data_IF_781069425695
#
_entry.id   IF_781069425695
#
_cell.length_a   1.000
_cell.length_b   1.000
_cell.length_c   1.000
_cell.angle_alpha   90.00
_cell.angle_beta   90.00
_cell.angle_gamma   90.00
#
_symmetry.space_group_name_H-M   'P 1'
#
loop_
_entity.id
_entity.type
_entity.pdbx_description
1 polymer ?
#
# COMPACT_ATOMS: atom_id res chain seq x y z
N UNK A 1 -23.16 38.34 12.10
CA UNK A 1 -23.22 37.26 11.69
C UNK A 1 -23.60 36.94 10.27
N UNK A 2 -22.66 36.34 9.56
CA UNK A 2 -21.99 34.85 10.14
C UNK A 2 -20.90 34.86 9.27
N UNK A 3 -19.50 34.01 9.96
CA UNK A 3 -18.53 33.51 9.79
C UNK A 3 -18.79 31.89 8.70
N UNK A 4 -19.27 32.02 8.30
CA UNK A 4 -19.16 30.29 7.53
C UNK A 4 -17.55 29.72 7.23
N UNK A 5 -17.62 29.30 8.55
CA UNK A 5 -16.85 28.31 8.44
C UNK A 5 -16.47 27.09 7.32
N UNK A 6 -15.90 27.63 6.60
CA UNK A 6 -15.57 26.70 5.05
C UNK A 6 -14.98 25.72 6.14
N UNK A 7 -15.32 24.89 6.94
CA UNK A 7 -14.65 23.40 6.99
C UNK A 7 -13.27 23.28 5.55
N UNK A 8 -12.21 23.81 6.31
CA UNK A 8 -10.68 23.21 5.40
C UNK A 8 -10.85 22.26 5.39
N UNK A 9 -10.86 21.58 4.33
CA UNK A 9 -10.92 20.01 4.22
C UNK A 9 -9.79 19.38 5.10
N UNK A 10 -10.18 18.35 6.09
CA UNK A 10 -9.34 17.93 6.81
C UNK A 10 -8.25 17.21 5.74
N UNK A 11 -6.72 17.69 5.94
CA UNK A 11 -5.92 17.27 5.19
C UNK A 11 -5.60 15.61 5.53
N UNK A 12 -6.58 14.94 4.34
CA UNK A 12 -6.19 13.70 4.27
C UNK A 12 -4.96 13.07 4.29
N UNK A 13 -4.83 12.58 5.63
CA UNK A 13 -3.03 11.61 5.71
C UNK A 13 -3.14 11.06 4.19
N UNK A 14 -1.89 11.02 3.61
CA UNK A 14 -1.51 10.42 2.64
C UNK A 14 -1.33 8.91 2.79
N UNK A 15 -1.81 7.71 2.22
CA UNK A 15 -1.80 6.72 2.30
C UNK A 15 -0.49 6.64 1.73
N UNK A 16 0.40 5.53 2.91
CA UNK A 16 1.47 5.21 3.07
C UNK A 16 2.23 3.66 3.08
N UNK A 17 2.69 4.14 1.52
CA UNK A 17 2.89 2.44 1.05
C UNK A 17 4.66 2.04 1.10
N UNK A 18 4.65 0.89 1.57
CA UNK A 18 6.40 0.32 1.75
C UNK A 18 6.39 -0.29 0.50
N UNK A 19 7.37 -0.28 -0.05
CA UNK A 19 7.55 -1.51 -1.25
C UNK A 19 9.43 -2.01 -0.77
N UNK A 20 9.33 -2.93 -0.63
CA UNK A 20 10.49 -3.96 -0.10
C UNK A 20 10.42 -5.34 -0.57
N UNK A 21 9.82 -5.96 -1.51
CA UNK A 21 10.30 -7.00 -2.52
C UNK A 21 11.59 -6.59 -3.35
N UNK A 22 12.04 -7.92 -4.07
CA UNK A 22 12.65 -8.28 -4.69
C UNK A 22 12.30 -9.19 -6.32
N UNK A 23 12.84 -8.57 -7.30
CA UNK A 23 14.24 -8.02 -7.69
C UNK A 23 13.87 -6.76 -7.14
N UNK A 24 14.97 -5.59 -6.98
CA UNK A 24 14.98 -4.53 -7.32
C UNK A 24 14.54 -3.89 -8.38
N UNK A 25 14.61 -4.02 -9.57
CA UNK A 25 13.75 -3.84 -10.60
C UNK A 25 12.57 -3.70 -10.80
N UNK A 26 11.47 -4.63 -9.86
CA UNK A 26 10.61 -4.57 -9.84
C UNK A 26 9.66 -3.70 -8.86
N UNK A 27 10.43 -3.70 -7.52
CA UNK A 27 10.19 -2.81 -6.62
C UNK A 27 10.10 -1.35 -7.47
N UNK A 28 11.48 -0.75 -7.98
CA UNK A 28 11.29 0.42 -8.42
C UNK A 28 10.56 0.75 -9.58
N UNK A 29 9.90 -0.44 -10.29
CA UNK A 29 8.96 -0.15 -11.21
C UNK A 29 7.37 -0.02 -11.00
N UNK A 30 6.87 -0.95 -9.74
CA UNK A 30 6.09 -0.34 -9.10
C UNK A 30 5.79 0.82 -8.63
N UNK A 31 6.64 0.79 -7.89
CA UNK A 31 6.77 2.62 -7.29
C UNK A 31 6.38 3.46 -8.32
N UNK A 32 6.91 3.77 -9.25
CA UNK A 32 6.95 4.78 -10.58
C UNK A 32 5.46 4.69 -10.88
N UNK A 33 5.20 3.36 -11.26
CA UNK A 33 3.34 3.53 -11.59
C UNK A 33 2.54 4.05 -10.46
N UNK A 34 2.75 3.13 -9.30
CA UNK A 34 1.87 4.20 -7.68
C UNK A 34 2.32 5.56 -8.05
N UNK A 35 3.68 6.32 -8.07
CA UNK A 35 3.52 7.59 -8.11
C UNK A 35 2.55 8.49 -9.26
N UNK A 36 2.86 7.63 -10.52
CA UNK A 36 2.27 7.98 -11.52
C UNK A 36 0.36 7.87 -11.55
N UNK A 37 0.01 6.84 -11.24
CA UNK A 37 -1.31 6.72 -11.38
C UNK A 37 -2.11 7.27 -9.91
N UNK A 38 -1.52 7.40 -8.88
CA UNK A 38 -2.22 7.58 -7.61
C UNK A 38 -1.00 8.83 -7.19
N UNK A 39 -0.68 9.96 -7.49
CA UNK A 39 0.03 10.73 -6.90
C UNK A 39 -0.05 10.92 -5.40
N UNK A 40 -1.18 11.08 -4.69
CA UNK A 40 -1.31 11.27 -3.32
C UNK A 40 -0.55 10.47 -2.44
N UNK A 41 -0.26 9.06 -2.81
CA UNK A 41 0.52 8.12 -1.87
C UNK A 41 1.67 8.50 -1.91
N UNK A 42 2.33 8.47 -0.29
CA UNK A 42 3.98 8.33 0.22
C UNK A 42 3.96 7.46 -0.08
N UNK A 43 4.87 6.80 -1.29
CA UNK A 43 5.30 5.78 -1.44
C UNK A 43 7.04 5.94 -1.36
N UNK A 44 7.39 4.68 -0.60
CA UNK A 44 8.73 4.80 0.37
C UNK A 44 9.23 3.50 -0.24
N UNK A 45 10.10 3.33 -0.77
CA UNK A 45 11.25 2.14 -1.41
C UNK A 45 12.47 1.95 -0.62
N UNK A 46 12.35 1.11 -0.11
CA UNK A 46 13.53 -0.11 0.81
C UNK A 46 13.96 -1.60 0.37
N UNK A 47 15.42 -1.74 0.82
CA UNK A 47 15.52 -2.78 0.91
C UNK A 47 15.36 -4.21 1.62
N UNK A 48 14.92 -5.04 0.97
CA UNK A 48 14.15 -6.13 2.21
C UNK A 48 14.73 -6.25 3.34
N UNK A 49 16.04 -6.23 4.07
CA UNK A 49 16.50 -6.37 5.39
C UNK A 49 16.10 -4.75 5.88
N UNK A 50 15.66 -3.97 5.40
CA UNK A 50 15.37 -2.75 5.79
C UNK A 50 13.63 -2.77 6.21
N UNK A 51 13.16 -3.72 6.00
CA UNK A 51 11.82 -3.82 5.91
C UNK A 51 11.03 -3.22 6.80
N UNK A 52 11.65 -4.75 8.48
CA UNK A 52 11.30 -4.61 9.73
C UNK A 52 11.37 -3.00 10.44
N UNK A 53 12.78 -2.46 10.29
CA UNK A 53 12.99 -1.15 10.86
C UNK A 53 12.04 0.08 10.40
N UNK A 54 11.28 -0.54 9.10
CA UNK A 54 10.91 0.57 8.35
C UNK A 54 10.26 0.30 8.65
N UNK A 55 8.87 -0.66 8.89
CA UNK A 55 7.82 -0.72 9.25
C UNK A 55 7.36 -0.09 11.04
N UNK A 56 8.13 -0.60 11.79
CA UNK A 56 8.15 0.74 12.97
C UNK A 56 8.85 2.09 12.90
N UNK A 57 9.48 2.90 11.68
CA UNK A 57 9.59 4.38 12.04
C UNK A 57 8.69 4.54 10.63
N UNK A 58 8.35 4.11 9.61
CA UNK A 58 7.41 4.25 8.71
C UNK A 58 5.73 4.32 9.05
N UNK A 59 5.88 3.05 10.04
CA UNK A 59 4.29 3.41 10.34
C UNK A 59 3.50 3.40 8.58
N UNK A 60 3.73 1.99 7.97
CA UNK A 60 3.10 2.25 6.69
C UNK A 60 1.46 1.54 6.75
N UNK A 61 0.62 2.07 5.94
CA UNK A 61 -0.81 1.49 6.22
C UNK A 61 -0.67 0.37 4.89
N UNK A 62 -0.11 0.38 3.73
CA UNK A 62 0.40 -0.89 2.82
C UNK A 62 1.63 -1.29 2.74
N UNK A 63 1.76 -2.23 2.94
CA UNK A 63 3.57 -2.73 2.64
C UNK A 63 3.47 -3.76 1.86
N UNK A 64 4.30 -3.43 0.42
CA UNK A 64 4.52 -5.00 -0.39
C UNK A 64 5.55 -5.03 -0.72
N UNK A 65 6.08 -6.70 -0.48
CA UNK A 65 7.22 -7.30 -0.01
C UNK A 65 7.19 -8.67 -0.80
N UNK A 66 8.51 -9.05 -0.54
CA UNK A 66 8.71 -10.29 -0.98
C UNK A 66 8.67 -11.56 -0.29
N UNK A 67 8.73 -11.02 1.47
CA UNK A 67 8.38 -12.10 2.44
C UNK A 67 7.28 -11.10 3.47
N UNK A 68 6.49 -11.30 3.94
CA UNK A 68 5.23 -10.70 5.11
C UNK A 68 6.11 -11.45 6.00
N UNK A 69 6.64 -10.43 6.73
CA UNK A 69 7.67 -10.50 8.33
C UNK A 69 6.26 -10.76 9.28
N UNK A 70 7.00 -11.43 10.70
CA UNK A 70 6.18 -11.36 11.56
C UNK A 70 5.56 -9.68 12.45
N UNK A 71 6.51 -8.43 11.61
CA UNK A 71 6.24 -7.60 12.35
C UNK A 71 5.68 -6.77 11.20
N UNK A 72 5.41 -7.25 9.80
CA UNK A 72 4.66 -6.76 8.71
C UNK A 72 2.72 -7.65 9.13
N UNK A 73 3.24 -8.66 9.47
CA UNK A 73 1.46 -9.22 9.68
C UNK A 73 0.99 -8.47 10.93
N UNK A 74 1.62 -8.47 11.63
CA UNK A 74 1.32 -7.64 13.28
C UNK A 74 1.11 -6.11 13.18
N UNK A 75 1.79 -5.27 12.26
CA UNK A 75 1.93 -3.78 12.38
C UNK A 75 1.28 -3.44 11.61
N UNK A 76 0.65 -3.60 10.35
CA UNK A 76 0.46 -3.37 8.69
C UNK A 76 -1.05 -3.80 8.79
N UNK A 77 -2.36 -2.87 8.55
CA UNK A 77 -3.28 -3.38 8.65
C UNK A 77 -3.79 -3.85 6.69
N UNK A 78 -2.83 -3.57 6.31
CA UNK A 78 -3.12 -4.08 4.36
C UNK A 78 -1.60 -4.88 3.99
N UNK A 79 -1.05 -5.89 3.59
CA UNK A 79 0.00 -6.36 3.28
C UNK A 79 -0.14 -7.26 2.17
N UNK A 80 0.63 -7.06 1.09
CA UNK A 80 1.27 -7.84 -0.13
C UNK A 80 2.57 -8.84 -0.10
N UNK A 81 1.98 -10.18 -0.12
CA UNK A 81 3.49 -10.85 -0.23
C UNK A 81 3.27 -11.31 -1.79
N UNK A 82 4.40 -11.05 -2.67
CA UNK A 82 4.35 -11.32 -3.84
C UNK A 82 5.43 -12.22 -3.64
N UNK A 83 5.12 -13.62 -4.82
CA UNK A 83 6.22 -14.19 -4.92
C UNK A 83 6.50 -15.36 -3.41
N UNK A 84 5.82 -15.55 -2.80
CA UNK A 84 6.33 -16.14 -1.46
C UNK A 84 7.06 -17.49 -1.70
N UNK A 85 8.08 -17.56 -1.43
CA UNK A 85 8.95 -19.22 -1.60
C UNK A 85 9.62 -19.38 -3.10
N UNK A 86 9.43 -17.68 -3.91
CA UNK A 86 9.86 -18.18 -4.98
C UNK A 86 8.80 -18.70 -6.03
N UNK A 87 7.56 -19.24 -5.74
CA UNK A 87 6.04 -19.42 -6.32
C UNK A 87 5.72 -18.28 -7.39
N UNK A 88 4.49 -18.49 -8.12
CA UNK A 88 4.06 -17.64 -9.33
C UNK A 88 2.96 -16.85 -8.29
N UNK A 89 2.27 -17.37 -7.59
CA UNK A 89 1.21 -16.91 -6.67
C UNK A 89 1.68 -15.73 -5.94
N UNK A 90 0.93 -14.90 -5.33
CA UNK A 90 1.18 -13.90 -4.37
C UNK A 90 -0.05 -13.70 -3.08
N UNK A 91 -0.24 -13.21 -1.97
CA UNK A 91 -1.04 -13.27 -1.16
C UNK A 91 -1.29 -12.25 -0.42
N UNK A 92 -2.15 -11.98 -0.02
CA UNK A 92 -2.48 -10.42 0.11
C UNK A 92 -3.45 -10.35 1.22
N UNK A 93 -3.11 -9.44 2.24
CA UNK A 93 -4.26 -9.24 4.02
C UNK A 93 -4.40 -7.92 3.85
N UNK A 94 -6.09 -8.51 3.81
CA UNK A 94 -6.43 -6.49 4.26
C UNK A 94 -7.36 -6.96 5.31
N UNK A 95 -7.08 -6.39 6.43
CA UNK A 95 -7.89 -6.15 8.02
C UNK A 95 -7.96 -7.52 8.39
N UNK A 96 -6.81 -8.58 7.85
CA UNK A 96 -7.07 -9.96 8.56
C UNK A 96 -7.48 -10.78 7.58
N UNK A 97 -7.89 -10.41 6.55
CA UNK A 97 -8.77 -11.71 5.68
C UNK A 97 -7.51 -11.49 4.19
N UNK A 98 -6.91 -12.83 4.52
CA UNK A 98 -6.16 -13.46 3.17
C UNK A 98 -7.20 -13.64 2.18
N UNK A 99 -6.42 -13.29 0.67
CA UNK A 99 -6.83 -13.96 -0.89
C UNK A 99 -5.65 -14.03 -1.32
N UNK A 100 -5.87 -15.31 -1.60
CA UNK A 100 -4.89 -16.05 -2.69
C UNK A 100 -4.90 -14.91 -4.14
N UNK A 101 -3.54 -15.11 -5.23
CA UNK A 101 -3.73 -14.64 -6.31
C UNK A 101 -2.65 -15.70 -6.98
N UNK A 102 -3.70 -16.57 -8.23
CA UNK A 102 -2.42 -17.65 -8.63
C UNK A 102 -1.43 -17.00 -9.54
N UNK A 103 -2.06 -15.73 -10.34
CA UNK A 103 -1.12 -14.43 -11.03
C UNK A 103 -1.35 -13.31 -10.75
N UNK A 104 -0.92 -12.26 -9.53
CA UNK A 104 -1.01 -11.06 -9.42
C UNK A 104 -0.64 -9.99 -10.35
N UNK A 105 -2.00 -9.11 -10.96
CA UNK A 105 -1.32 -8.32 -11.77
C UNK A 105 -0.94 -6.75 -11.17
N UNK A 106 -0.43 -5.85 -11.75
CA UNK A 106 -0.56 -4.37 -11.51
C UNK A 106 -1.77 -4.25 -11.24
N UNK A 107 -2.99 -4.06 -11.86
CA UNK A 107 -3.96 -3.52 -11.61
C UNK A 107 -4.67 -4.17 -10.33
N UNK A 108 -4.17 -5.11 -9.69
CA UNK A 108 -4.62 -5.73 -8.78
C UNK A 108 -4.15 -5.18 -7.07
N UNK A 109 -2.40 -4.66 -7.42
CA UNK A 109 -2.05 -3.51 -6.45
C UNK A 109 -2.48 -2.48 -6.22
N UNK A 110 -3.23 -1.84 -7.50
CA UNK A 110 -3.57 -0.48 -7.38
C UNK A 110 -5.00 -0.53 -6.76
N UNK A 111 -5.82 -1.41 -7.10
CA UNK A 111 -7.23 -2.00 -6.14
C UNK A 111 -7.06 -2.00 -4.95
N UNK A 112 -6.04 -2.44 -4.63
CA UNK A 112 -5.84 -3.18 -3.29
C UNK A 112 -5.46 -1.57 -2.47
N UNK A 113 -4.77 -0.74 -3.04
CA UNK A 113 -4.29 0.45 -2.87
C UNK A 113 -5.65 1.79 -2.75
N UNK A 114 -6.13 1.46 -3.48
CA UNK A 114 -7.49 2.05 -3.90
C UNK A 114 -8.09 1.93 -2.37
N UNK A 115 -8.88 0.40 -2.47
CA UNK A 115 -9.75 -0.27 -0.93
C UNK A 115 -8.76 0.54 0.09
N UNK A 116 -7.78 0.09 0.10
CA UNK A 116 -6.86 0.75 1.65
C UNK A 116 -7.06 2.39 1.62
N UNK A 117 -7.15 3.45 0.78
CA UNK A 117 -7.66 4.60 1.00
C UNK A 117 -8.52 4.76 1.59
N UNK A 118 -9.64 3.91 0.90
CA UNK A 118 -11.08 4.13 1.44
C UNK A 118 -11.59 4.58 0.16
N UNK A 119 -12.74 4.76 -0.17
CA UNK A 119 -13.93 5.64 -1.14
C UNK A 119 -13.58 7.04 -1.09
N UNK A 120 -13.12 7.51 -2.08
CA UNK A 120 -13.07 8.73 -2.36
C UNK A 120 -14.22 9.55 -1.84
N UNK A 121 -14.64 10.39 -0.97
CA UNK A 121 -15.09 11.33 -0.36
C UNK A 121 -16.17 12.25 -1.19
N UNK A 122 -15.35 12.21 -2.46
CA UNK A 122 -15.62 13.44 -3.61
C UNK A 122 -16.20 12.86 -4.97
N UNK A 123 -16.94 13.48 -5.01
CA UNK A 123 -17.93 13.35 -6.32
C UNK A 123 -19.24 12.71 -6.18
N UNK A 124 -20.32 13.13 -5.37
CA UNK A 124 -21.55 12.73 -5.87
C UNK A 124 -21.92 12.85 -7.57
N UNK A 125 -22.59 12.27 -8.36
CA UNK A 125 -22.85 12.23 -9.61
C UNK A 125 -24.27 13.32 -9.77
N UNK A 126 -23.88 14.65 -10.23
CA UNK A 126 -25.57 15.06 -10.74
C UNK A 126 -26.60 14.21 -11.65
#
# INVERSE_FOLDING_TARGET
MSRSTEREPAREVPLRVLLANEPRSYRESIAAVFRQMRPGLQVKVVEPEALESNVVRFVPDVAICSRATGAVRERVPVWVELYPEHTAHAVASEGGRRTEFAEIQLIDLISILDRAAGPDQGGSPV
#
